data_IF_322085808995
#
_entry.id   IF_322085808995
#
_cell.length_a   1.000
_cell.length_b   1.000
_cell.length_c   1.000
_cell.angle_alpha   90.00
_cell.angle_beta   90.00
_cell.angle_gamma   90.00
#
_symmetry.space_group_name_H-M   'P 1'
#
loop_
_entity.id
_entity.type
_entity.pdbx_description
1 polymer ?
#
# COMPACT_ATOMS: atom_id res chain seq x y z
N UNK A 1 9.89 15.03 -5.94
CA UNK A 1 9.42 14.88 -4.94
C UNK A 1 11.26 14.64 -4.07
N UNK A 2 11.57 15.03 -2.89
CA UNK A 2 12.68 14.99 -2.55
C UNK A 2 12.06 13.56 -1.25
N UNK A 3 13.37 13.15 -0.12
CA UNK A 3 13.02 12.42 0.75
C UNK A 3 12.34 12.91 1.39
N UNK A 4 12.41 14.44 1.93
CA UNK A 4 11.03 14.74 2.87
C UNK A 4 10.54 15.45 2.14
N UNK A 5 9.78 15.60 1.23
CA UNK A 5 8.43 15.27 0.64
C UNK A 5 7.66 14.14 0.69
N UNK A 6 8.59 13.37 0.32
CA UNK A 6 8.04 11.64 0.62
C UNK A 6 7.67 11.33 2.08
N UNK A 7 8.40 11.45 3.28
CA UNK A 7 8.34 11.25 4.52
C UNK A 7 7.18 11.61 4.99
N UNK A 8 6.96 13.35 4.35
CA UNK A 8 5.39 14.28 4.61
C UNK A 8 4.52 13.54 4.31
N UNK A 9 4.36 13.32 3.34
CA UNK A 9 3.29 12.45 2.26
C UNK A 9 2.94 11.34 2.92
N UNK A 10 3.65 10.97 3.34
CA UNK A 10 3.42 9.36 3.54
C UNK A 10 2.80 9.37 5.02
N UNK A 11 3.21 10.38 6.14
CA UNK A 11 3.19 10.96 7.44
C UNK A 11 1.58 11.60 7.38
N UNK A 12 1.49 12.21 6.72
CA UNK A 12 0.03 12.82 6.11
C UNK A 12 -0.90 12.22 5.86
N UNK A 13 -0.47 10.94 4.91
CA UNK A 13 -1.16 9.56 4.59
C UNK A 13 -1.73 8.94 5.79
N UNK A 14 -1.08 8.56 6.84
CA UNK A 14 -0.67 7.82 7.69
C UNK A 14 -2.18 8.52 8.62
N UNK A 15 -1.47 9.44 9.09
CA UNK A 15 -2.65 10.85 9.72
C UNK A 15 -3.83 11.02 9.44
N UNK A 16 -4.48 10.70 8.12
CA UNK A 16 -5.76 11.04 7.80
C UNK A 16 -6.19 9.92 8.47
N UNK A 17 -5.95 8.61 8.70
CA UNK A 17 -6.17 6.90 9.26
C UNK A 17 -6.34 7.41 10.50
N UNK A 18 -5.22 7.79 11.48
CA UNK A 18 -5.63 7.97 12.92
C UNK A 18 -6.37 9.30 13.64
N UNK A 19 -6.39 10.29 12.46
CA UNK A 19 -6.99 11.79 12.79
C UNK A 19 -8.88 11.59 12.84
N UNK A 20 -8.93 10.42 11.99
CA UNK A 20 -10.45 10.61 11.30
C UNK A 20 -11.35 11.59 10.87
N UNK A 21 -12.39 11.96 12.15
CA UNK A 21 -12.92 13.45 12.00
C UNK A 21 -12.17 14.45 12.26
N UNK A 22 -11.09 14.39 13.02
CA UNK A 22 -10.12 15.24 13.30
C UNK A 22 -8.42 15.45 12.13
N UNK A 23 -9.05 14.97 11.09
CA UNK A 23 -8.13 15.10 9.77
C UNK A 23 -8.35 16.49 9.22
N UNK A 24 -7.05 17.09 8.96
CA UNK A 24 -6.72 18.44 8.16
C UNK A 24 -6.50 18.20 6.94
N UNK A 25 -6.93 19.45 6.54
CA UNK A 25 -6.59 19.52 4.22
C UNK A 25 -5.51 18.90 4.35
N UNK A 26 -4.40 19.18 5.05
CA UNK A 26 -2.96 17.98 4.37
C UNK A 26 -3.33 16.78 4.28
N UNK A 27 -3.79 16.23 5.34
CA UNK A 27 -3.67 14.42 5.11
C UNK A 27 -4.90 13.99 4.31
N UNK A 28 -6.70 14.96 4.04
CA UNK A 28 -7.22 14.65 3.05
C UNK A 28 -6.27 15.01 1.35
N UNK A 29 -5.71 16.01 1.07
CA UNK A 29 -4.93 15.97 0.16
C UNK A 29 -3.74 14.77 0.01
N UNK A 30 -3.20 14.51 0.74
CA UNK A 30 -1.97 13.33 1.06
C UNK A 30 -2.81 12.14 0.34
N UNK A 31 -4.05 12.08 0.33
CA UNK A 31 -5.12 10.47 -0.10
C UNK A 31 -4.70 10.70 -1.39
N UNK A 32 -5.17 12.16 -1.56
CA UNK A 32 -5.74 12.27 -3.42
C UNK A 32 -4.32 11.96 -4.19
N UNK A 33 -3.31 12.74 -3.33
CA UNK A 33 -1.76 13.11 -4.06
C UNK A 33 -1.38 11.28 -4.56
N UNK A 34 -1.46 10.43 -3.04
CA UNK A 34 -0.82 9.45 -3.32
C UNK A 34 -1.64 8.87 -4.40
N UNK A 35 -2.78 8.38 -4.02
CA UNK A 35 -3.81 7.48 -5.56
C UNK A 35 -3.21 8.58 -6.93
N UNK A 36 -3.09 9.59 -7.26
CA UNK A 36 -3.27 9.67 -8.23
C UNK A 36 -1.20 9.66 -8.37
N UNK A 37 -0.27 9.30 -7.41
CA UNK A 37 0.92 9.13 -8.30
C UNK A 37 0.81 7.54 -8.59
N UNK A 38 0.09 6.82 -7.86
CA UNK A 38 -0.15 5.61 -7.72
C UNK A 38 -0.42 5.18 -9.47
N UNK A 39 -1.15 6.27 -10.21
CA UNK A 39 -1.77 6.28 -11.35
C UNK A 39 -0.37 6.43 -12.49
N UNK A 40 -0.35 7.78 -12.42
CA UNK A 40 0.58 8.47 -12.72
C UNK A 40 2.29 8.07 -12.41
N UNK A 41 2.97 7.61 -12.13
CA UNK A 41 4.24 7.49 -11.54
C UNK A 41 4.37 6.65 -10.41
N UNK A 42 4.66 5.08 -10.80
CA UNK A 42 4.43 4.11 -10.10
C UNK A 42 5.98 3.94 -9.29
N UNK A 43 6.87 4.34 -9.62
CA UNK A 43 8.20 4.75 -8.90
C UNK A 43 8.16 5.65 -7.61
N UNK A 44 7.57 6.48 -7.82
CA UNK A 44 7.30 7.35 -7.09
C UNK A 44 6.19 7.26 -5.83
N UNK A 45 5.06 6.65 -6.26
CA UNK A 45 3.83 6.03 -5.30
C UNK A 45 4.45 4.96 -4.67
N UNK A 46 5.06 4.04 -5.39
CA UNK A 46 5.91 3.09 -4.57
C UNK A 46 6.34 3.24 -3.70
N UNK A 47 7.66 4.59 -3.49
CA UNK A 47 8.17 4.90 -2.34
C UNK A 47 7.44 5.68 -1.17
N UNK A 48 6.25 6.31 -1.85
CA UNK A 48 5.32 6.69 -0.68
C UNK A 48 4.84 5.90 0.10
N UNK A 49 4.63 4.06 -0.69
CA UNK A 49 3.45 3.24 -0.20
C UNK A 49 4.84 2.98 0.90
N UNK A 50 5.89 2.51 0.44
CA UNK A 50 6.89 2.19 1.03
C UNK A 50 7.27 2.56 2.50
N UNK A 51 7.31 4.12 2.32
CA UNK A 51 7.54 5.12 3.93
C UNK A 51 6.24 4.76 4.30
N UNK A 52 4.90 4.65 4.44
CA UNK A 52 3.72 4.45 5.04
C UNK A 52 3.79 3.50 5.67
N UNK A 53 4.47 2.13 5.30
CA UNK A 53 4.35 1.31 5.43
C UNK A 53 5.18 1.03 6.88
N UNK A 54 6.26 1.63 6.81
CA UNK A 54 7.51 1.47 7.84
C UNK A 54 7.46 2.48 8.78
N UNK A 55 6.09 3.55 8.15
CA UNK A 55 5.48 4.70 9.33
C UNK A 55 4.23 3.72 10.66
N UNK A 56 3.75 2.75 9.60
CA UNK A 56 2.37 1.78 10.84
C UNK A 56 2.94 2.05 12.11
N UNK A 57 2.20 2.20 13.05
CA UNK A 57 2.36 1.69 14.23
C UNK A 57 1.01 0.35 14.50
N UNK A 58 1.63 -0.36 15.41
CA UNK A 58 1.32 -2.26 15.62
C UNK A 58 -0.55 -2.07 15.60
N UNK A 59 -1.48 -0.70 15.86
CA UNK A 59 -2.54 -0.56 15.95
C UNK A 59 -3.09 0.07 14.74
N UNK A 60 -2.82 0.81 14.13
CA UNK A 60 -3.41 1.14 12.57
C UNK A 60 -3.33 0.35 11.80
N UNK A 61 -3.85 -0.46 11.54
CA UNK A 61 -3.88 -1.58 10.98
C UNK A 61 -5.22 -1.28 9.65
N UNK A 62 -6.22 -0.32 10.14
CA UNK A 62 -6.72 0.53 8.91
C UNK A 62 -6.43 1.25 7.96
N UNK A 63 -4.99 1.53 7.80
CA UNK A 63 -4.37 2.49 7.22
C UNK A 63 -3.88 1.32 6.29
N UNK A 64 -3.15 0.72 6.44
CA UNK A 64 -2.64 -0.91 5.81
C UNK A 64 -3.83 -1.27 4.84
N UNK A 65 -5.49 -1.45 5.17
CA UNK A 65 -5.97 -2.23 4.76
C UNK A 65 -6.01 -0.59 3.03
N UNK A 66 -6.58 0.46 3.88
CA UNK A 66 -6.85 1.45 2.84
C UNK A 66 -5.56 1.37 1.77
N UNK A 67 -4.37 1.24 1.84
CA UNK A 67 -3.16 1.25 1.13
C UNK A 67 -3.20 0.00 0.30
N UNK A 68 -4.19 -1.17 0.34
CA UNK A 68 -4.11 -1.95 -0.47
C UNK A 68 -6.00 -1.84 -1.18
N UNK A 69 -6.87 -1.59 -0.62
CA UNK A 69 -7.76 -0.82 -1.24
C UNK A 69 -8.26 0.45 -2.12
N UNK A 70 -7.11 0.68 -2.70
CA UNK A 70 -7.10 1.64 -3.53
C UNK A 70 -4.87 2.71 -4.16
N UNK A 71 -4.89 2.75 -3.51
CA UNK A 71 -3.02 3.26 -3.73
C UNK A 71 -2.37 1.94 -4.56
N UNK A 72 -2.38 0.34 -4.02
CA UNK A 72 -1.97 -0.58 -4.63
C UNK A 72 -2.46 -1.03 -5.76
N UNK A 73 -4.03 -1.10 -5.73
CA UNK A 73 -4.79 -1.85 -6.64
C UNK A 73 -4.83 -0.72 -8.03
N UNK A 74 -4.15 0.55 -7.78
CA UNK A 74 -4.18 1.69 -9.21
C UNK A 74 -2.57 1.27 -9.17
N UNK A 75 -1.82 0.99 -8.56
CA UNK A 75 -0.26 0.29 -8.64
C UNK A 75 -0.44 -0.73 -10.04
N UNK A 76 -1.32 -1.77 -9.41
CA UNK A 76 -0.97 -2.66 -10.36
C UNK A 76 -2.28 -2.81 -11.51
N UNK A 77 -3.14 -1.95 -11.24
CA UNK A 77 -3.69 -1.69 -12.54
C UNK A 77 -3.18 -0.81 -13.80
N UNK A 78 -2.45 0.08 -13.18
CA UNK A 78 -1.72 0.68 -14.19
C UNK A 78 -0.14 0.40 -14.99
N UNK A 79 -0.04 -0.48 -13.72
CA UNK A 79 1.79 -0.37 -13.71
C UNK A 79 1.74 -2.18 -13.24
N UNK A 80 0.73 -3.10 -13.38
CA UNK A 80 1.22 -4.37 -13.00
C UNK A 80 2.26 -5.29 -13.91
N UNK A 81 2.31 -4.93 -15.08
CA UNK A 81 3.60 -5.39 -15.96
C UNK A 81 4.58 -5.56 -15.45
N UNK A 82 5.28 -4.39 -14.99
CA UNK A 82 6.45 -3.86 -14.83
C UNK A 82 6.74 -4.24 -12.97
N UNK A 83 5.49 -3.38 -12.03
CA UNK A 83 5.24 -3.23 -10.92
C UNK A 83 5.43 -4.46 -9.65
N UNK A 84 4.49 -5.56 -10.30
CA UNK A 84 3.84 -6.74 -9.83
C UNK A 84 4.73 -7.66 -9.11
N UNK A 85 5.86 -7.69 -9.77
CA UNK A 85 6.88 -9.02 -9.33
C UNK A 85 7.73 -7.52 -7.78
N UNK A 86 8.16 -6.77 -8.10
CA UNK A 86 8.71 -5.51 -7.19
C UNK A 86 7.62 -5.54 -5.47
N UNK A 87 6.20 -5.72 -6.04
CA UNK A 87 5.38 -5.65 -4.87
C UNK A 87 5.16 -7.09 -4.49
N UNK A 88 5.70 -7.85 -5.06
CA UNK A 88 5.61 -9.35 -4.15
C UNK A 88 6.71 -9.51 -3.42
N UNK A 89 8.09 -8.78 -4.23
CA UNK A 89 9.14 -8.65 -3.54
C UNK A 89 9.32 -7.92 -1.96
N UNK A 90 8.43 -6.31 -2.03
CA UNK A 90 8.25 -5.56 -0.60
C UNK A 90 7.58 -6.44 0.14
N UNK A 91 6.72 -7.25 -0.29
CA UNK A 91 6.08 -8.19 0.86
C UNK A 91 6.78 -9.00 1.67
N UNK A 92 7.49 -9.75 0.74
CA UNK A 92 8.18 -10.81 1.41
C UNK A 92 9.17 -10.04 2.48
N UNK A 93 9.98 -8.66 2.42
CA UNK A 93 10.83 -8.02 2.83
C UNK A 93 9.66 -7.12 4.10
N UNK A 94 8.74 -6.99 3.91
CA UNK A 94 8.25 -6.29 5.04
C UNK A 94 6.71 -6.78 5.18
N UNK A 95 6.40 -7.04 6.71
CA UNK A 95 5.32 -7.64 6.94
C UNK A 95 3.97 -6.87 6.61
N UNK A 96 4.31 -5.32 7.24
CA UNK A 96 2.90 -4.27 7.11
C UNK A 96 2.71 -4.41 5.16
N UNK A 97 3.82 -4.37 4.79
CA UNK A 97 3.52 -4.02 3.39
C UNK A 97 2.39 -5.43 2.91
N UNK A 98 2.99 -7.14 3.33
CA UNK A 98 2.61 -8.21 2.85
C UNK A 98 1.24 -7.86 3.66
N UNK A 99 0.63 -7.46 4.88
CA UNK A 99 -0.55 -7.35 5.01
C UNK A 99 -1.39 -6.14 4.17
N UNK A 100 -1.08 -4.94 3.82
CA UNK A 100 -1.94 -4.39 2.77
C UNK A 100 -2.02 -4.79 1.57
N UNK A 101 -0.81 -5.84 0.63
CA UNK A 101 -1.00 -6.20 -0.61
C UNK A 101 -2.16 -7.37 -0.19
N UNK A 102 -2.31 -7.92 1.18
CA UNK A 102 -3.20 -8.58 1.08
C UNK A 102 -4.56 -8.34 0.98
N UNK A 103 -4.72 -7.04 1.48
CA UNK A 103 -6.08 -6.20 1.21
C UNK A 103 -6.66 -5.45 -0.03
N UNK A 104 -5.69 -5.93 -1.38
CA UNK A 104 -5.78 -5.89 -2.33
C UNK A 104 -7.15 -6.71 -2.97
N UNK A 105 -8.48 -6.29 -3.61
CA UNK A 105 -9.37 -6.35 -3.72
C UNK A 105 -9.36 -7.44 -5.19
N UNK A 106 -9.82 -9.04 -5.40
CA UNK A 106 -9.52 -9.63 -6.99
C UNK A 106 -10.73 -8.49 -7.77
N UNK A 107 -11.63 -8.22 -7.78
CA UNK A 107 -12.60 -7.68 -8.88
C UNK A 107 -12.10 -6.14 -9.10
N UNK A 108 -11.14 -5.60 -8.44
CA UNK A 108 -10.64 -4.69 -8.39
C UNK A 108 -8.70 -4.54 -9.26
N UNK A 109 -8.75 -5.97 -9.22
CA UNK A 109 -7.45 -6.03 -10.63
C UNK A 109 -7.53 -7.14 -11.41
N UNK A 110 -7.03 -7.28 -12.87
CA UNK A 110 -7.06 -8.25 -13.81
C UNK A 110 -6.85 -9.81 -13.05
N UNK A 111 -7.88 -10.66 -13.61
CA UNK A 111 -7.89 -11.91 -13.18
C UNK A 111 -5.92 -12.72 -13.27
N UNK A 112 -5.42 -11.99 -14.05
CA UNK A 112 -3.68 -12.39 -14.14
C UNK A 112 -2.91 -11.44 -13.10
N UNK A 113 -3.18 -10.64 -12.80
CA UNK A 113 -2.86 -9.81 -11.84
C UNK A 113 -2.76 -10.85 -10.56
N UNK A 114 -4.63 -11.19 -10.15
CA UNK A 114 -4.98 -11.67 -9.14
C UNK A 114 -4.11 -13.17 -8.97
N UNK A 115 -4.26 -13.57 -9.84
CA UNK A 115 -3.68 -15.11 -10.33
C UNK A 115 -1.99 -15.14 -9.31
N UNK A 116 -1.39 -14.08 -10.08
CA UNK A 116 -0.15 -13.93 -9.72
C UNK A 116 -0.12 -13.76 -7.94
N UNK A 117 -0.88 -12.94 -7.16
CA UNK A 117 -0.86 -12.07 -6.13
C UNK A 117 -1.14 -13.77 -5.36
N UNK A 118 -2.43 -14.11 -5.38
CA UNK A 118 -3.30 -15.56 -4.83
C UNK A 118 -2.15 -17.00 -4.69
N UNK A 119 -1.79 -17.09 -5.70
CA UNK A 119 -0.32 -17.81 -5.54
C UNK A 119 0.76 -17.07 -4.71
N UNK A 120 1.11 -16.41 -4.78
CA UNK A 120 2.63 -15.94 -3.90
C UNK A 120 1.85 -15.35 -2.31
N UNK A 121 1.04 -14.62 -2.45
CA UNK A 121 0.73 -14.08 -0.86
C UNK A 121 0.76 -15.38 0.14
N UNK A 122 0.01 -16.85 0.10
CA UNK A 122 -0.28 -17.49 1.40
C UNK A 122 1.15 -17.96 1.88
N UNK A 123 2.18 -17.96 1.08
CA UNK A 123 3.71 -18.29 1.66
C UNK A 123 4.29 -17.83 1.95
N UNK A 124 4.43 -16.12 1.62
CA UNK A 124 4.77 -15.28 2.16
C UNK A 124 4.12 -14.54 3.56
N UNK A 125 3.11 -14.78 3.45
CA UNK A 125 2.02 -14.53 4.71
C UNK A 125 2.75 -15.56 5.81
N UNK A 126 2.91 -16.93 5.61
CA UNK A 126 3.77 -17.87 6.38
C UNK A 126 4.82 -17.48 6.64
N UNK A 127 6.16 -16.95 5.81
CA UNK A 127 6.97 -16.69 6.23
C UNK A 127 7.31 -15.70 7.52
N UNK A 128 6.00 -14.49 7.35
CA UNK A 128 5.76 -13.36 8.35
C UNK A 128 5.18 -13.74 9.81
N UNK A 129 5.17 -15.17 10.06
CA UNK A 129 4.49 -15.96 10.94
C UNK A 129 3.15 -15.99 10.87
N UNK A 130 2.08 -15.91 11.91
CA UNK A 130 0.97 -16.10 12.02
C UNK A 130 0.18 -14.46 11.84
N UNK A 131 0.07 -13.99 10.81
CA UNK A 131 -0.24 -12.59 10.10
C UNK A 131 -1.68 -12.87 10.19
N UNK A 132 -2.31 -12.51 11.73
CA UNK A 132 -3.82 -12.37 12.13
C UNK A 132 -5.11 -12.00 10.64
N UNK A 133 -5.04 -12.87 10.22
CA UNK A 133 -6.43 -12.74 9.45
C UNK A 133 -7.06 -11.03 9.87
N UNK A 134 -6.79 -10.23 8.45
CA UNK A 134 -8.44 -9.10 8.68
C UNK A 134 -9.74 -9.83 8.79
#
# INVERSE_FOLDING_TARGET
MTEEDIHQLAQDYMGYFTRGADAQQAQFRAVETLWRLCRDDAALGFKVIWEAVNLVEADNMKALAFLGTGPLEDLINFHGGEMLGRLIEAARENANFCVALSCVWRNAVSEQAWGTLDGALPEIRASHGRVQAL
#
